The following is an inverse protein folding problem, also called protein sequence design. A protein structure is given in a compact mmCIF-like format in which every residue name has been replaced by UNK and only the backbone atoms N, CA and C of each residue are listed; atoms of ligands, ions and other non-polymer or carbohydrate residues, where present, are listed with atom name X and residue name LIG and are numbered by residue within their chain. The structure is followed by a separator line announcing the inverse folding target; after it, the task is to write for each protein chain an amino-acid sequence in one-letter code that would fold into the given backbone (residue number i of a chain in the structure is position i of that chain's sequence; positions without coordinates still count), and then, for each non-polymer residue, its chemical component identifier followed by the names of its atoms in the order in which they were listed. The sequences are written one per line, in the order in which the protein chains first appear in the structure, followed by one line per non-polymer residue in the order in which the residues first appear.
data_IF_759366847891
#
_entry.id   IF_759366847891
#
_cell.length_a   1.000
_cell.length_b   1.000
_cell.length_c   1.000
_cell.angle_alpha   90.00
_cell.angle_beta   90.00
_cell.angle_gamma   90.00
#
_symmetry.space_group_name_H-M   'P 1'
#
loop_
_entity.id
_entity.type
_entity.pdbx_description
1 polymer ?
#
# COMPACT_ATOMS: atom_id res chain seq x y z
N UNK A 1 -20.22 6.61 6.89
CA UNK A 1 -20.37 5.37 7.61
C UNK A 1 -19.93 4.35 6.23
N UNK A 2 -18.93 3.60 6.97
CA UNK A 2 -18.29 2.68 5.78
C UNK A 2 -18.77 0.97 6.44
N UNK A 3 -19.75 1.23 7.21
CA UNK A 3 -20.59 0.09 7.26
C UNK A 3 -20.88 -1.06 6.16
N UNK A 4 -21.16 0.04 5.02
CA UNK A 4 -21.61 -0.58 3.77
C UNK A 4 -21.06 -1.48 3.03
N UNK A 5 -19.82 -0.99 3.45
CA UNK A 5 -18.32 -1.53 2.42
C UNK A 5 -18.35 -3.26 2.48
N UNK A 6 -18.48 -4.00 1.16
CA UNK A 6 -18.74 -5.19 1.13
C UNK A 6 -17.10 -5.43 1.29
N UNK A 7 -17.02 -6.89 2.36
CA UNK A 7 -15.94 -7.68 2.64
C UNK A 7 -15.90 -8.37 1.64
N UNK A 8 -14.54 -8.87 1.69
CA UNK A 8 -13.67 -9.70 0.52
C UNK A 8 -12.55 -10.74 1.15
N UNK A 9 -12.62 -11.49 1.56
CA UNK A 9 -11.82 -12.60 2.54
C UNK A 9 -11.69 -13.82 1.78
N UNK A 10 -10.47 -14.13 1.78
CA UNK A 10 -9.21 -15.12 1.00
C UNK A 10 -9.79 -15.01 0.53
N UNK A 11 -9.29 -14.17 -0.82
CA UNK A 11 -9.54 -13.89 -2.40
C UNK A 11 -8.29 -13.63 -2.92
N UNK A 12 -7.97 -14.54 -4.45
CA UNK A 12 -7.16 -14.10 -5.06
C UNK A 12 -7.43 -13.23 -6.08
N UNK A 13 -7.19 -12.23 -6.59
CA UNK A 13 -7.15 -11.32 -7.30
C UNK A 13 -6.06 -11.42 -8.63
N UNK A 14 -5.99 -12.17 -9.95
CA UNK A 14 -5.10 -12.09 -10.91
C UNK A 14 -5.24 -11.03 -11.70
N UNK A 15 -4.09 -10.23 -11.98
CA UNK A 15 -4.23 -9.17 -13.23
C UNK A 15 -5.25 -8.46 -13.82
N UNK A 16 -5.83 -8.15 -12.11
CA UNK A 16 -6.95 -6.83 -12.75
C UNK A 16 -6.68 -5.45 -12.39
N UNK A 17 -7.24 -4.80 -13.33
CA UNK A 17 -6.81 -3.35 -13.38
C UNK A 17 -7.65 -2.45 -12.95
N UNK A 18 -8.91 -3.11 -12.01
CA UNK A 18 -9.66 -2.14 -11.16
C UNK A 18 -10.01 -3.09 -9.65
N UNK A 19 -10.42 -2.42 -8.69
CA UNK A 19 -11.07 -3.18 -7.64
C UNK A 19 -12.19 -1.90 -7.20
N UNK A 20 -13.49 -2.81 -6.80
CA UNK A 20 -14.29 -1.91 -6.03
C UNK A 20 -13.82 -1.56 -4.48
N UNK A 21 -14.45 -0.47 -4.04
CA UNK A 21 -14.03 0.45 -2.86
C UNK A 21 -14.83 -0.96 -2.02
N UNK A 22 -13.80 -1.27 -0.86
CA UNK A 22 -14.11 -2.30 -0.14
C UNK A 22 -13.16 -2.77 1.74
N UNK A 23 -13.13 -3.60 2.35
CA UNK A 23 -12.59 -3.88 2.92
C UNK A 23 -12.26 -5.18 2.37
N UNK A 24 -10.25 -5.20 2.55
CA UNK A 24 -10.16 -7.02 2.09
C UNK A 24 -9.18 -7.28 2.78
N UNK A 25 -9.57 -8.53 3.02
CA UNK A 25 -8.54 -9.35 4.35
C UNK A 25 -8.46 -10.33 3.69
N UNK A 26 -7.28 -10.71 4.36
CA UNK A 26 -6.39 -11.45 3.80
C UNK A 26 -6.42 -12.74 2.32
N UNK A 27 -5.96 -11.20 1.79
CA UNK A 27 -6.05 -11.46 0.37
C UNK A 27 -4.84 -11.20 -0.36
N UNK A 28 -4.70 -11.77 -1.77
CA UNK A 28 -3.73 -11.74 -2.64
C UNK A 28 -4.33 -10.79 -4.35
N UNK A 29 -3.04 -10.30 -4.25
CA UNK A 29 -3.26 -8.99 -5.68
C UNK A 29 -2.06 -9.86 -6.60
N UNK A 30 -2.54 -10.57 -7.54
CA UNK A 30 -1.16 -11.19 -7.92
C UNK A 30 -0.97 -10.61 -9.48
N UNK A 31 0.21 -9.34 -10.07
CA UNK A 31 0.39 -9.02 -11.50
C UNK A 31 -1.18 -8.07 -11.63
N UNK A 32 -1.59 -7.23 -10.74
CA UNK A 32 -2.32 -6.31 -10.65
C UNK A 32 -2.09 -4.79 -11.25
N UNK A 33 -2.61 -4.28 -12.79
CA UNK A 33 -2.17 -3.11 -12.91
C UNK A 33 -3.45 -2.24 -12.59
N UNK A 34 -2.76 -1.56 -11.10
CA UNK A 34 -3.63 -0.30 -10.64
C UNK A 34 -3.07 1.26 -10.95
N UNK A 35 -2.09 1.46 -11.78
CA UNK A 35 -1.23 2.62 -12.01
C UNK A 35 -2.58 3.38 -11.79
N UNK A 36 -2.14 4.43 -11.45
CA UNK A 36 -2.85 6.19 -11.19
C UNK A 36 -4.52 5.47 -10.67
N UNK A 37 -4.36 4.42 -10.23
CA UNK A 37 -6.15 4.01 -9.45
C UNK A 37 -6.14 4.88 -8.46
N UNK A 38 -7.46 5.10 -8.59
CA UNK A 38 -7.94 5.71 -7.02
C UNK A 38 -8.21 4.70 -6.11
N UNK A 39 -7.67 4.23 -5.12
CA UNK A 39 -7.68 3.25 -3.70
C UNK A 39 -7.61 4.30 -2.45
N UNK A 40 -8.41 5.56 -2.79
CA UNK A 40 -9.45 6.31 -1.76
C UNK A 40 -10.40 5.58 -1.07
N UNK A 41 -9.94 5.73 0.28
CA UNK A 41 -10.99 4.88 1.08
C UNK A 41 -11.38 3.46 1.54
N UNK A 42 -10.53 2.25 0.55
CA UNK A 42 -10.14 1.28 0.84
C UNK A 42 -9.83 0.98 2.32
N UNK A 43 -9.68 -0.32 2.58
CA UNK A 43 -9.73 -0.68 3.43
C UNK A 43 -8.82 -2.31 3.47
N UNK A 44 -7.50 -2.83 3.56
CA UNK A 44 -6.77 -3.72 3.14
C UNK A 44 -6.09 -4.35 4.61
N UNK A 45 -6.58 -5.18 5.32
CA UNK A 45 -5.74 -5.93 6.34
C UNK A 45 -5.12 -7.21 5.80
N UNK A 46 -3.73 -7.76 6.27
CA UNK A 46 -3.72 -8.74 5.96
C UNK A 46 -3.17 -9.40 4.75
N UNK A 47 -2.93 -8.47 3.66
CA UNK A 47 -3.01 -8.57 2.36
C UNK A 47 -1.58 -8.83 1.72
N UNK A 48 -1.60 -9.37 0.85
CA UNK A 48 -0.10 -9.52 -0.11
C UNK A 48 -0.59 -8.51 -1.67
N UNK A 49 0.42 -7.54 -2.30
CA UNK A 49 0.15 -7.06 -3.60
C UNK A 49 2.00 -7.77 -3.97
N UNK A 50 1.96 -8.44 -4.97
CA UNK A 50 2.73 -9.37 -5.76
C UNK A 50 3.03 -8.91 -7.02
N UNK A 51 4.01 -8.63 -7.63
CA UNK A 51 4.27 -8.00 -9.24
C UNK A 51 3.06 -7.16 -9.44
N UNK A 52 2.84 -6.54 -8.91
CA UNK A 52 2.37 -5.04 -9.14
C UNK A 52 2.50 -4.03 -9.04
N UNK A 53 1.51 -3.07 -10.29
CA UNK A 53 2.05 -1.67 -10.18
C UNK A 53 0.89 -0.76 -9.59
N UNK A 54 1.94 -0.27 -8.34
CA UNK A 54 0.59 0.50 -8.11
C UNK A 54 0.88 1.63 -8.04
N UNK A 55 1.98 2.32 -9.29
CA UNK A 55 2.67 3.98 -9.29
C UNK A 55 1.16 5.39 -8.88
N UNK A 56 1.30 5.82 -8.92
CA UNK A 56 0.79 6.85 -9.18
C UNK A 56 -0.89 6.73 -8.05
N UNK A 57 -0.78 5.58 -7.30
CA UNK A 57 -2.19 5.46 -6.69
C UNK A 57 -2.73 7.15 -5.78
N UNK A 58 -4.09 6.82 -5.46
CA UNK A 58 -4.32 7.91 -4.64
C UNK A 58 -4.87 6.84 -3.41
N UNK A 59 -4.14 7.55 -2.32
CA UNK A 59 -4.79 6.55 -0.72
C UNK A 59 -4.97 7.39 0.02
N UNK A 60 -5.67 8.16 -0.20
CA UNK A 60 -6.42 9.42 0.65
C UNK A 60 -6.93 8.45 1.62
N UNK A 61 -6.95 8.24 3.07
CA UNK A 61 -7.40 7.96 3.83
C UNK A 61 -7.90 6.22 3.70
N UNK A 62 -6.95 5.72 3.10
CA UNK A 62 -6.70 3.60 2.73
C UNK A 62 -6.23 3.39 3.94
N UNK A 63 -6.92 2.44 4.33
CA UNK A 63 -6.13 1.57 5.62
C UNK A 63 -5.38 0.73 4.90
N UNK A 64 -4.16 0.16 5.06
CA UNK A 64 -3.07 -0.69 4.68
C UNK A 64 -2.36 -1.01 6.47
N UNK A 65 -3.35 -2.26 7.37
CA UNK A 65 -2.77 -2.91 8.15
C UNK A 65 -2.46 -4.21 8.01
N UNK A 66 -0.86 -4.32 8.07
CA UNK A 66 -0.26 -5.46 7.83
C UNK A 66 -0.09 -5.63 6.52
N UNK A 67 -0.07 -5.07 5.28
CA UNK A 67 0.51 -5.75 4.03
C UNK A 67 1.43 -5.41 3.37
N UNK A 68 2.02 -6.49 2.73
CA UNK A 68 3.50 -6.33 1.96
C UNK A 68 3.26 -6.34 0.72
N UNK A 69 4.02 -5.79 0.00
CA UNK A 69 4.18 -6.19 -1.08
C UNK A 69 5.66 -6.20 -1.94
N UNK A 70 5.79 -7.19 -2.56
CA UNK A 70 7.33 -8.03 -3.13
C UNK A 70 6.76 -7.44 -4.74
N UNK A 71 7.97 -7.19 -4.88
CA UNK A 71 8.50 -7.24 -6.49
C UNK A 71 7.49 -5.66 -7.21
N UNK A 72 6.76 -4.85 -6.74
CA UNK A 72 5.88 -4.43 -6.68
C UNK A 72 6.23 -2.79 -7.19
N UNK A 73 5.86 -2.20 -8.14
CA UNK A 73 6.38 -0.51 -8.74
C UNK A 73 5.36 0.06 -7.71
N UNK A 74 5.61 0.81 -7.02
CA UNK A 74 4.95 1.61 -6.57
C UNK A 74 5.75 3.24 -6.06
N UNK A 75 5.81 3.56 -7.42
CA UNK A 75 6.33 5.09 -7.76
C UNK A 75 5.76 6.19 -7.79
N UNK A 76 6.02 7.42 -6.76
CA UNK A 76 5.73 8.25 -7.13
C UNK A 76 4.16 8.76 -6.34
N UNK A 77 3.90 7.52 -5.05
CA UNK A 77 2.69 7.43 -4.87
C UNK A 77 3.02 8.79 -3.04
N UNK A 78 1.72 8.92 -2.38
CA UNK A 78 2.12 9.81 -1.39
C UNK A 78 1.90 9.10 -0.29
N UNK A 79 2.43 8.51 0.50
CA UNK A 79 1.89 7.38 1.47
C UNK A 79 1.40 8.37 2.90
N UNK A 80 1.70 9.74 2.57
CA UNK A 80 1.35 10.28 4.07
C UNK A 80 -0.04 11.27 4.22
N UNK A 81 -1.30 10.85 3.14
CA UNK A 81 -2.22 10.75 3.25
C UNK A 81 -3.41 10.03 3.70
N UNK A 82 -2.50 8.49 3.74
CA UNK A 82 -3.52 7.08 4.32
C UNK A 82 -3.97 7.41 5.79
N UNK A 83 -4.89 6.59 6.11
CA UNK A 83 -5.08 6.44 7.57
C UNK A 83 -4.02 5.69 7.98
N UNK A 84 -3.61 6.70 9.23
CA UNK A 84 -2.17 6.33 9.82
C UNK A 84 -2.72 5.20 11.26
N UNK A 85 -3.97 4.37 11.05
CA UNK A 85 -3.74 3.58 12.39
C UNK A 85 -3.83 2.03 12.24
N UNK A 86 -2.72 2.23 13.50
CA UNK A 86 -2.49 0.63 12.77
C UNK A 86 -1.34 0.06 11.83
N UNK A 87 -1.12 0.85 11.25
CA UNK A 87 -0.03 0.76 9.57
C UNK A 87 1.56 0.02 9.86
N UNK A 88 1.29 -1.41 9.23
CA UNK A 88 2.14 -2.02 9.38
C UNK A 88 2.47 -2.42 7.98
N UNK A 89 3.77 -2.08 7.51
CA UNK A 89 3.81 -2.12 6.21
C UNK A 89 5.49 -2.81 5.52
N UNK A 90 5.61 -3.92 4.94
CA UNK A 90 6.61 -4.63 3.99
C UNK A 90 6.81 -4.28 2.97
N UNK A 91 8.32 -3.57 2.72
CA UNK A 91 8.62 -3.86 0.87
C UNK A 91 8.97 -4.52 0.74
N UNK A 92 9.19 -5.40 -0.37
CA UNK A 92 10.15 -6.44 -0.68
C UNK A 92 10.89 -6.77 -2.41
N UNK A 93 11.71 -5.82 -2.46
CA UNK A 93 11.76 -5.94 -3.69
C UNK A 93 11.50 -5.03 -4.78
N UNK A 94 11.11 -4.00 -3.57
CA UNK A 94 10.12 -2.76 -4.46
C UNK A 94 10.69 -1.72 -5.53
N UNK A 95 9.99 -1.02 -6.12
CA UNK A 95 10.69 0.56 -6.30
C UNK A 95 9.43 1.77 -5.99
N UNK A 96 9.82 2.10 -5.42
CA UNK A 96 9.44 3.15 -4.16
C UNK A 96 9.86 4.71 -4.43
N UNK A 97 10.68 4.66 -5.98
CA UNK A 97 11.60 5.91 -6.20
C UNK A 97 10.34 7.37 -6.09
N UNK A 98 10.79 8.59 -6.26
CA UNK A 98 9.66 9.65 -5.53
C UNK A 98 8.39 9.63 -4.77
N UNK A 99 8.14 8.18 -3.82
CA UNK A 99 7.04 8.66 -3.20
C UNK A 99 7.63 9.46 -1.89
N UNK A 100 6.32 9.78 -1.27
CA UNK A 100 6.55 10.21 0.05
C UNK A 100 5.74 9.51 1.22
N UNK A 101 6.68 9.58 2.52
CA UNK A 101 6.44 9.00 3.80
C UNK A 101 6.51 10.21 4.74
N UNK A 102 5.80 11.46 4.39
CA UNK A 102 6.12 12.84 4.93
C UNK A 102 5.46 12.47 5.86
N UNK A 103 5.54 13.00 7.72
CA UNK A 103 5.37 12.83 8.55
C UNK A 103 4.61 11.39 9.20
N UNK A 104 5.63 10.68 8.80
CA UNK A 104 4.34 9.16 8.91
C UNK A 104 5.40 8.52 10.12
N UNK A 105 4.85 7.70 10.83
CA UNK A 105 5.06 7.17 11.83
C UNK A 105 5.16 5.25 11.25
N UNK A 106 6.78 5.34 11.07
CA UNK A 106 6.67 4.11 10.11
C UNK A 106 7.99 3.16 11.26
N UNK A 107 6.67 2.97 12.37
CA UNK A 107 6.95 1.75 13.35
C UNK A 107 7.06 0.39 12.77
N UNK A 108 7.63 -0.17 12.56
CA UNK A 108 7.21 -2.03 12.23
C UNK A 108 7.06 -1.55 10.21
N UNK A 109 8.08 -0.50 9.76
CA UNK A 109 8.04 -0.85 8.37
C UNK A 109 9.50 -1.59 8.08
N UNK A 110 9.53 -2.39 7.06
CA UNK A 110 10.90 -3.07 6.42
C UNK A 110 10.62 -2.60 4.96
N UNK A 111 12.18 -2.46 4.69
CA UNK A 111 12.37 -2.33 3.60
C UNK A 111 13.47 -2.86 2.93
N UNK A 112 12.94 -4.14 2.15
CA UNK A 112 14.21 -5.36 1.47
C UNK A 112 14.67 -5.01 0.49
N UNK A 113 15.74 -4.80 0.06
CA UNK A 113 16.26 -4.92 -1.35
C UNK A 113 15.11 -3.78 -2.42
N UNK A 114 14.97 -2.42 -1.77
CA UNK A 114 14.09 -1.55 -2.64
C UNK A 114 14.94 -0.32 -2.80
N UNK A 115 14.34 0.16 -3.84
CA UNK A 115 14.49 1.26 -5.06
C UNK A 115 14.16 2.40 -4.24
N UNK A 116 14.73 3.75 -3.79
CA UNK A 116 14.48 4.43 -2.87
C UNK A 116 14.89 5.95 -3.64
N UNK A 117 14.74 6.07 -4.87
CA UNK A 117 15.39 7.00 -5.28
C UNK A 117 14.27 8.76 -4.84
N UNK A 118 15.12 9.57 -4.04
CA UNK A 118 14.33 10.68 -4.29
C UNK A 118 13.22 10.40 -3.24
N UNK A 119 12.92 9.31 -2.53
CA UNK A 119 11.75 9.09 -1.46
C UNK A 119 12.14 10.39 -0.49
N UNK A 120 11.02 10.72 -0.24
CA UNK A 120 10.41 11.82 1.26
C UNK A 120 10.34 11.37 2.44
N UNK A 121 11.49 11.17 2.62
CA UNK A 121 11.44 10.93 4.32
C UNK A 121 11.44 11.97 5.44
N UNK A 122 10.90 13.28 5.30
CA UNK A 122 11.04 14.37 6.06
C UNK A 122 10.20 13.84 6.91
N UNK A 123 10.56 14.77 8.54
CA UNK A 123 9.94 14.32 9.99
C UNK A 123 8.94 13.00 9.82
N UNK A 124 9.98 12.10 9.32
CA UNK A 124 9.07 10.61 9.48
C UNK A 124 10.09 9.98 10.72
N UNK A 125 8.95 9.25 11.23
CA UNK A 125 9.81 8.28 12.46
C UNK A 125 9.98 6.88 11.96
N UNK A 126 11.42 6.94 12.18
CA UNK A 126 11.58 5.30 11.28
C UNK A 126 11.55 4.59 12.54
N UNK A 127 11.92 4.84 13.71
CA UNK A 127 11.93 3.82 15.10
C UNK A 127 11.40 2.31 14.68
N UNK A 128 11.82 1.73 15.28
CA UNK A 128 11.70 0.02 15.09
C UNK A 128 11.51 -0.41 13.83
N UNK A 129 12.21 0.31 12.43
CA UNK A 129 12.15 0.46 11.15
C UNK A 129 12.62 -1.24 10.66
#
# INVERSE_FOLDING_TARGET
MNSNLKLNEDETFEKVSELKIGNYVDCVFNKCDLNNFNLANFSFSQCEFIDCNLSNCDLKNTKLAEVSFESCKIMGVEFGVMNQFLIKLSFKECNLSFSSFYQMKLKKTWYMKCELEQVDFTETILSES
#
